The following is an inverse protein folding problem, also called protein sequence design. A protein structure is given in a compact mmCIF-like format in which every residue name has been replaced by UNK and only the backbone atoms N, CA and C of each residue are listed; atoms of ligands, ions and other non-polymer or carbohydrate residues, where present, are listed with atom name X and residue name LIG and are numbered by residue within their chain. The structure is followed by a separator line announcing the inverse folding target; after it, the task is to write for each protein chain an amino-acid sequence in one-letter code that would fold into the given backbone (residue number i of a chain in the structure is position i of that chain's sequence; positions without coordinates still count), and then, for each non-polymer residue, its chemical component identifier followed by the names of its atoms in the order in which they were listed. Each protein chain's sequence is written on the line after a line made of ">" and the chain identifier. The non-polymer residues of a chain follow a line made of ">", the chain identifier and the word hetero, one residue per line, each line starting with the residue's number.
data_IF_633238484521
#
_entry.id   IF_633238484521
#
_cell.length_a   1.000
_cell.length_b   1.000
_cell.length_c   1.000
_cell.angle_alpha   90.00
_cell.angle_beta   90.00
_cell.angle_gamma   90.00
#
_symmetry.space_group_name_H-M   'P 1'
#
loop_
_entity.id
_entity.type
_entity.pdbx_description
1 polymer ?
#
# COMPACT_ATOMS: atom_id res chain seq x y z
N UNK A 1 7.99 30.64 4.14
CA UNK A 1 8.37 29.16 5.14
C UNK A 1 8.61 28.15 3.55
N UNK A 2 9.48 27.27 4.03
CA UNK A 2 9.47 26.23 2.85
C UNK A 2 8.97 25.34 2.84
N UNK A 3 8.27 24.66 1.76
CA UNK A 3 7.29 23.30 1.53
C UNK A 3 7.33 22.27 2.52
N UNK A 4 6.42 21.32 2.83
CA UNK A 4 7.26 19.83 3.03
C UNK A 4 6.99 19.14 2.10
N UNK A 5 8.04 18.41 1.65
CA UNK A 5 8.14 17.64 0.49
C UNK A 5 7.15 16.15 0.53
N UNK A 6 6.46 16.05 -0.49
CA UNK A 6 5.93 14.81 0.12
C UNK A 6 6.09 13.75 -1.33
N UNK A 7 6.83 12.17 -0.89
CA UNK A 7 6.95 11.92 -2.25
C UNK A 7 6.02 10.26 -2.64
N UNK A 8 5.67 9.88 -3.70
CA UNK A 8 4.92 9.11 -3.51
C UNK A 8 5.11 8.18 -4.90
N UNK A 9 5.04 6.78 -5.63
CA UNK A 9 5.15 6.07 -6.42
C UNK A 9 3.82 6.42 -7.66
N UNK A 10 2.88 7.19 -7.01
CA UNK A 10 1.98 7.48 -7.91
C UNK A 10 0.97 8.50 -7.20
N UNK A 11 -0.23 8.00 -7.60
CA UNK A 11 -1.43 8.51 -6.92
C UNK A 11 -2.33 8.55 -5.31
N UNK A 12 -1.67 7.36 -5.25
CA UNK A 12 -2.06 6.79 -4.16
C UNK A 12 -1.33 7.51 -2.93
N UNK A 13 -0.18 8.19 -3.01
CA UNK A 13 0.16 9.07 -1.81
C UNK A 13 -0.84 9.75 -1.55
N UNK A 14 -1.63 10.90 -2.53
CA UNK A 14 -2.58 11.49 -2.28
C UNK A 14 -3.30 11.63 -0.71
N UNK A 15 -3.66 10.22 -0.59
CA UNK A 15 -4.01 9.62 0.80
C UNK A 15 -3.51 10.55 2.15
N UNK A 16 -2.37 10.39 1.61
CA UNK A 16 -1.10 10.67 3.04
C UNK A 16 -1.16 12.06 2.67
N UNK A 17 -1.39 13.06 2.28
CA UNK A 17 -1.19 14.19 1.76
C UNK A 17 -2.80 14.96 2.29
N UNK A 18 -3.18 14.08 1.51
CA UNK A 18 -4.99 14.36 2.44
C UNK A 18 -5.26 14.39 3.96
N UNK A 19 -4.57 13.54 4.37
CA UNK A 19 -4.24 13.14 5.98
C UNK A 19 -3.80 14.37 6.71
N UNK A 20 -2.73 14.84 5.99
CA UNK A 20 -2.05 16.25 6.63
C UNK A 20 -3.02 16.90 6.10
N UNK A 21 -3.78 17.65 5.31
CA UNK A 21 -4.42 18.92 4.64
C UNK A 21 -5.36 18.82 5.96
N UNK A 22 -5.86 17.59 6.42
CA UNK A 22 -7.20 17.14 7.30
C UNK A 22 -7.18 17.31 9.08
N UNK A 23 -5.93 16.44 9.26
CA UNK A 23 -5.72 16.71 10.74
C UNK A 23 -5.64 17.40 11.45
N UNK A 24 -6.52 16.96 12.28
CA UNK A 24 -6.96 18.49 13.64
C UNK A 24 -6.88 17.64 14.73
N UNK A 25 -5.24 16.82 15.21
CA UNK A 25 -5.16 16.39 16.32
C UNK A 25 -4.72 16.99 18.01
N UNK A 26 -3.76 17.72 17.18
CA UNK A 26 -3.56 19.15 18.31
C UNK A 26 -3.71 20.14 18.48
N UNK A 27 -3.12 20.72 19.59
CA UNK A 27 -4.02 22.17 19.43
C UNK A 27 -2.71 23.10 19.21
N UNK A 28 -3.14 23.47 18.02
CA UNK A 28 -1.93 24.37 17.08
C UNK A 28 -1.02 25.48 18.27
N UNK A 29 -1.70 26.14 18.97
CA UNK A 29 -1.11 26.83 19.72
C UNK A 29 -0.01 26.68 20.94
N UNK A 30 -0.08 25.48 21.50
CA UNK A 30 0.78 24.47 22.22
C UNK A 30 1.60 23.29 21.67
N UNK A 31 0.66 22.80 21.05
CA UNK A 31 1.43 21.01 20.35
C UNK A 31 0.64 20.36 21.34
N UNK A 32 -0.46 20.56 22.49
CA UNK A 32 -0.95 19.75 23.10
C UNK A 32 -1.40 18.30 22.28
N UNK A 33 -2.24 17.20 22.29
CA UNK A 33 -3.49 16.26 22.28
C UNK A 33 -4.81 17.16 22.81
N UNK A 34 -5.18 17.15 20.80
CA UNK A 34 -6.81 17.85 21.24
C UNK A 34 -6.89 18.56 19.95
N UNK A 35 -8.07 18.37 19.49
CA UNK A 35 -8.26 19.26 18.22
C UNK A 35 -8.94 20.72 18.78
N UNK A 36 -8.55 21.71 17.98
CA UNK A 36 -9.18 22.77 17.93
C UNK A 36 -9.79 23.37 17.40
N UNK A 37 -10.12 22.61 16.33
CA UNK A 37 -10.73 22.73 14.89
C UNK A 37 -10.27 23.18 13.81
N UNK A 38 -9.08 23.66 13.71
CA UNK A 38 -7.71 24.23 12.69
C UNK A 38 -7.15 23.12 11.98
N UNK A 39 -6.89 22.70 10.83
CA UNK A 39 -5.95 21.68 10.93
C UNK A 39 -4.75 22.10 11.31
N UNK A 40 -3.82 21.16 12.11
CA UNK A 40 -2.46 20.67 12.28
C UNK A 40 -1.13 21.49 11.21
N UNK A 41 -1.61 21.19 10.19
CA UNK A 41 -0.72 21.61 8.88
C UNK A 41 -1.36 22.78 8.42
N UNK A 42 -2.20 23.36 8.67
CA UNK A 42 -3.11 24.74 8.01
C UNK A 42 -2.45 25.86 7.55
N UNK A 43 -0.84 26.29 8.52
CA UNK A 43 0.18 26.78 8.25
C UNK A 43 1.61 26.32 7.24
N UNK A 44 1.03 25.10 6.69
CA UNK A 44 2.18 24.39 5.68
C UNK A 44 1.85 24.44 4.19
N UNK A 45 2.87 24.44 3.07
CA UNK A 45 2.53 24.23 2.21
C UNK A 45 3.20 22.72 1.56
N UNK A 46 2.78 22.60 0.68
CA UNK A 46 3.37 21.06 0.30
C UNK A 46 3.97 21.36 -1.41
N UNK A 47 4.74 20.22 -1.35
CA UNK A 47 5.65 19.81 -2.90
C UNK A 47 4.88 18.53 -2.76
N UNK A 48 3.91 18.08 -3.78
CA UNK A 48 4.14 16.81 -4.01
C UNK A 48 4.42 16.13 -5.33
N UNK A 49 5.52 14.98 -5.24
CA UNK A 49 6.11 14.26 -6.15
C UNK A 49 5.36 13.29 -6.28
N UNK A 50 5.07 12.24 -7.55
CA UNK A 50 4.54 11.02 -8.28
C UNK A 50 5.01 10.52 -9.24
N UNK A 51 6.05 9.71 -8.52
CA UNK A 51 6.56 9.04 -10.32
C UNK A 51 6.21 7.88 -10.94
N UNK A 52 4.70 8.46 -11.82
CA UNK A 52 4.14 7.68 -12.58
C UNK A 52 5.07 6.92 -13.55
N UNK A 53 5.62 7.58 -14.23
CA UNK A 53 6.52 6.92 -14.93
C UNK A 53 7.32 5.90 -15.11
N UNK A 54 7.85 5.71 -13.69
CA UNK A 54 8.43 4.25 -13.17
C UNK A 54 6.96 3.49 -12.46
N UNK A 55 6.15 3.57 -12.13
CA UNK A 55 5.11 2.92 -11.19
C UNK A 55 4.94 1.87 -11.83
N UNK A 56 4.52 0.63 -11.36
CA UNK A 56 3.92 0.35 -10.17
C UNK A 56 5.57 0.24 -9.36
N UNK A 57 5.39 0.51 -8.00
CA UNK A 57 6.91 -0.24 -7.51
C UNK A 57 6.66 -0.75 -6.70
N UNK A 58 5.22 -1.84 -6.41
CA UNK A 58 5.18 -2.68 -5.97
C UNK A 58 5.76 -3.98 -6.28
N UNK A 59 6.20 -3.94 -7.94
CA UNK A 59 6.51 -5.19 -8.90
C UNK A 59 8.29 -5.38 -8.90
N UNK A 60 8.96 -3.93 -8.48
CA UNK A 60 10.18 -4.25 -8.81
C UNK A 60 10.69 -5.25 -8.20
N UNK A 61 10.73 -5.97 -6.49
CA UNK A 61 11.36 -6.80 -5.77
C UNK A 61 10.88 -8.23 -6.67
N UNK A 62 9.83 -8.53 -6.80
CA UNK A 62 9.86 -9.49 -8.04
C UNK A 62 10.43 -9.59 -9.46
N UNK A 63 10.83 -8.15 -9.96
CA UNK A 63 11.31 -8.03 -10.93
C UNK A 63 12.89 -8.54 -10.76
N UNK A 64 13.62 -8.46 -9.64
CA UNK A 64 14.77 -8.39 -9.21
C UNK A 64 15.51 -7.20 -9.37
N UNK A 65 14.55 -5.81 -9.53
CA UNK A 65 15.15 -4.51 -9.85
C UNK A 65 14.72 -3.45 -8.65
N UNK A 66 15.46 -4.43 -7.16
CA UNK A 66 15.44 -3.28 -6.20
C UNK A 66 16.55 -2.44 -6.20
N UNK A 67 17.75 -2.61 -7.12
CA UNK A 67 18.57 -1.74 -6.96
C UNK A 67 18.14 -0.33 -7.77
N UNK A 68 17.43 -0.74 -9.22
CA UNK A 68 16.72 0.50 -9.57
C UNK A 68 15.99 1.16 -9.01
N UNK A 69 15.29 0.65 -8.19
CA UNK A 69 13.77 0.96 -7.45
C UNK A 69 14.54 2.14 -6.75
N UNK A 70 15.61 1.08 -5.55
CA UNK A 70 16.59 2.58 -4.87
C UNK A 70 16.89 3.74 -5.56
N UNK A 71 17.55 3.48 -6.77
CA UNK A 71 18.02 4.82 -7.68
C UNK A 71 17.03 5.64 -7.57
N UNK A 72 15.50 5.15 -8.65
CA UNK A 72 14.64 6.08 -8.94
C UNK A 72 14.17 6.85 -7.51
N UNK A 73 14.40 6.15 -6.54
CA UNK A 73 14.06 6.89 -5.15
C UNK A 73 14.71 7.96 -4.57
N UNK A 74 16.04 7.82 -4.62
CA UNK A 74 16.96 8.67 -4.81
C UNK A 74 16.74 10.12 -5.38
N UNK A 75 16.63 9.42 -6.77
CA UNK A 75 16.76 10.49 -7.93
C UNK A 75 15.28 11.62 -7.51
N UNK A 76 14.10 11.06 -7.28
CA UNK A 76 13.18 11.55 -7.02
C UNK A 76 13.46 12.53 -5.00
N UNK A 77 13.97 11.82 -4.36
CA UNK A 77 14.70 12.98 -3.35
C UNK A 77 15.09 14.21 -3.85
N UNK A 78 15.93 13.70 -4.46
CA UNK A 78 17.38 14.15 -5.31
C UNK A 78 16.31 15.89 -6.16
N UNK A 79 15.65 15.56 -6.54
CA UNK A 79 14.54 16.54 -6.84
C UNK A 79 14.06 16.96 -6.31
N UNK A 80 12.82 16.70 -5.01
CA UNK A 80 12.37 17.86 -4.09
C UNK A 80 13.44 18.36 -3.42
N UNK A 81 14.62 17.93 -2.89
CA UNK A 81 15.65 18.97 -2.43
C UNK A 81 16.64 19.73 -2.66
N UNK A 82 16.11 19.58 -4.66
CA UNK A 82 16.88 20.71 -5.01
C UNK A 82 15.98 21.62 -5.76
N UNK A 83 16.72 23.01 -6.35
CA UNK A 83 16.25 24.16 -6.18
C UNK A 83 15.22 24.03 -7.77
N UNK A 84 16.12 23.28 -8.93
CA UNK A 84 15.91 23.39 -10.45
C UNK A 84 14.68 21.89 -10.56
N UNK A 85 14.05 22.28 -11.72
CA UNK A 85 12.95 21.15 -11.99
C UNK A 85 13.00 22.17 -13.80
N UNK A 86 12.64 21.03 -14.48
CA UNK A 86 12.35 21.26 -15.67
C UNK A 86 10.63 20.66 -16.32
N UNK A 87 9.80 21.48 -17.16
CA UNK A 87 8.64 21.57 -17.42
C UNK A 87 8.58 20.66 -19.17
N UNK A 88 8.54 19.96 -19.32
CA UNK A 88 8.23 19.21 -20.63
C UNK A 88 7.08 20.17 -21.31
N UNK A 89 7.90 20.33 -22.91
CA UNK A 89 6.85 20.91 -24.18
C UNK A 89 6.71 20.14 -25.23
N UNK A 90 5.88 20.28 -25.77
CA UNK A 90 5.77 18.97 -27.02
C UNK A 90 7.18 18.29 -27.86
N UNK A 91 8.43 19.39 -27.57
CA UNK A 91 9.22 18.63 -28.03
C UNK A 91 10.88 18.88 -27.40
N UNK A 92 10.78 19.94 -25.95
CA UNK A 92 11.48 20.41 -25.25
C UNK A 92 11.21 20.30 -24.14
N UNK A 93 12.23 20.56 -23.18
CA UNK A 93 12.47 20.56 -21.77
C UNK A 93 12.41 22.38 -20.96
N UNK A 94 11.47 22.81 -20.51
CA UNK A 94 11.77 24.24 -20.39
C UNK A 94 12.52 23.97 -18.89
N UNK A 95 13.96 25.05 -18.42
CA UNK A 95 14.09 24.78 -17.09
C UNK A 95 13.45 26.04 -16.16
N UNK A 96 12.68 25.73 -15.34
CA UNK A 96 11.93 26.07 -14.13
C UNK A 96 12.92 26.41 -13.24
N UNK A 97 12.78 27.32 -11.99
CA UNK A 97 13.08 27.27 -10.85
C UNK A 97 11.92 26.47 -9.75
N UNK A 98 12.16 25.75 -8.95
CA UNK A 98 11.16 25.62 -7.64
C UNK A 98 12.10 25.92 -6.30
N UNK A 99 10.99 26.00 -5.44
CA UNK A 99 11.78 25.62 -4.20
C UNK A 99 12.17 24.61 -3.64
N UNK A 100 13.33 24.59 -2.58
CA UNK A 100 13.63 23.43 -2.00
C UNK A 100 12.20 22.91 -0.76
N UNK A 101 12.91 21.61 -0.03
CA UNK A 101 11.71 21.65 1.20
C UNK A 101 12.15 21.45 2.01
N UNK A 102 12.03 21.52 3.56
CA UNK A 102 12.42 21.86 4.84
C UNK A 102 11.76 20.29 5.27
N UNK A 103 11.25 19.41 4.46
CA UNK A 103 11.33 17.78 5.61
C UNK A 103 10.40 17.29 4.52
N UNK A 104 10.45 15.80 3.92
CA UNK A 104 10.41 14.81 3.32
C UNK A 104 9.22 13.81 3.79
N UNK A 105 8.30 13.45 3.74
CA UNK A 105 7.32 12.73 3.71
C UNK A 105 7.32 11.11 2.79
N UNK A 106 7.75 10.25 2.70
CA UNK A 106 7.81 9.16 1.90
C UNK A 106 6.07 8.65 2.28
N UNK A 107 5.92 8.32 1.24
CA UNK A 107 4.09 8.44 1.66
C UNK A 107 4.05 7.22 0.50
N UNK A 108 4.61 6.42 -0.37
CA UNK A 108 4.93 5.03 -0.58
C UNK A 108 5.42 4.22 0.51
N UNK A 109 4.96 3.32 0.42
CA UNK A 109 5.28 2.25 1.62
C UNK A 109 6.48 1.10 0.75
N UNK A 110 6.06 0.96 -0.36
CA UNK A 110 7.63 0.52 -1.01
C UNK A 110 8.22 1.03 -0.81
N UNK A 111 8.38 2.34 -1.26
CA UNK A 111 9.91 3.35 -1.24
C UNK A 111 10.58 3.09 0.74
N UNK A 112 9.39 3.48 0.87
CA UNK A 112 9.87 3.21 2.80
C UNK A 112 10.40 1.91 2.93
N UNK A 113 10.10 0.75 2.33
CA UNK A 113 10.09 -0.20 2.65
C UNK A 113 11.77 -0.52 2.33
N UNK A 114 12.01 -0.07 0.87
CA UNK A 114 13.17 -0.56 0.54
C UNK A 114 14.50 0.35 0.69
N UNK A 115 14.24 1.98 0.85
CA UNK A 115 15.06 3.02 0.81
C UNK A 115 14.82 3.90 1.62
N UNK A 116 14.53 3.78 3.03
CA UNK A 116 14.43 4.85 4.07
C UNK A 116 15.19 5.15 4.67
N UNK A 117 16.16 4.25 4.88
CA UNK A 117 17.50 4.08 5.45
C UNK A 117 18.31 5.02 4.24
N UNK A 118 18.31 4.14 2.73
CA UNK A 118 19.03 5.06 1.69
C UNK A 118 18.73 7.05 1.71
N UNK A 119 17.78 6.75 1.99
CA UNK A 119 17.25 8.38 1.81
C UNK A 119 17.73 9.09 3.09
N UNK A 120 17.47 8.38 4.65
CA UNK A 120 18.19 9.26 5.79
C UNK A 120 19.83 9.48 5.35
N UNK A 121 20.28 8.01 5.00
CA UNK A 121 21.76 8.46 4.92
C UNK A 121 22.28 9.53 3.65
N UNK A 122 21.51 9.59 2.48
CA UNK A 122 21.05 10.49 1.39
C UNK A 122 21.80 11.71 2.05
N UNK A 123 20.09 12.49 2.79
CA UNK A 123 19.86 13.47 3.39
C UNK A 123 20.90 14.16 4.17
N UNK A 124 21.21 12.68 5.18
CA UNK A 124 22.19 13.41 6.55
C UNK A 124 23.73 13.83 6.19
N UNK A 125 24.12 13.21 4.74
CA UNK A 125 25.09 13.17 4.40
C UNK A 125 25.34 15.20 3.41
N UNK A 126 24.32 15.80 3.51
CA UNK A 126 24.18 17.00 2.82
C UNK A 126 24.97 18.01 3.60
N UNK A 127 25.65 18.55 3.02
CA UNK A 127 26.49 20.32 3.76
C UNK A 127 25.78 20.77 4.66
N UNK A 128 24.26 21.29 4.37
CA UNK A 128 23.31 21.84 5.39
C UNK A 128 23.08 21.22 6.49
N UNK A 129 23.12 20.01 6.45
CA UNK A 129 22.75 18.82 8.28
C UNK A 129 21.25 18.13 7.71
N UNK A 130 20.72 18.65 6.09
CA UNK A 130 19.84 17.95 5.84
C UNK A 130 18.29 18.10 5.89
N UNK A 131 17.78 17.00 5.85
CA UNK A 131 16.11 17.35 6.54
C UNK A 131 15.00 16.42 7.06
N UNK A 132 14.31 16.79 8.27
CA UNK A 132 13.58 15.49 8.51
C UNK A 132 13.64 14.51 7.23
N UNK A 133 13.29 13.35 7.97
CA UNK A 133 12.62 12.37 6.54
C UNK A 133 11.49 11.49 7.70
N UNK A 134 10.34 11.36 7.35
CA UNK A 134 9.51 10.56 7.38
C UNK A 134 9.08 9.49 6.93
N UNK A 135 8.53 8.33 7.04
CA UNK A 135 8.08 6.77 6.40
C UNK A 135 6.79 6.42 6.60
N UNK A 136 6.25 5.63 5.78
CA UNK A 136 4.75 5.50 6.23
C UNK A 136 4.45 4.41 7.05
N UNK A 137 5.73 3.38 7.04
CA UNK A 137 5.87 2.25 7.95
C UNK A 137 6.03 2.21 9.14
N UNK A 138 6.74 3.26 9.24
CA UNK A 138 6.95 3.47 11.33
C UNK A 138 5.70 4.34 11.78
N UNK A 139 4.61 4.66 11.18
CA UNK A 139 3.64 5.23 11.32
C UNK A 139 2.57 4.45 11.56
N UNK A 140 2.04 3.28 10.66
CA UNK A 140 1.56 2.52 10.50
C UNK A 140 1.83 1.35 11.45
N UNK A 141 3.00 0.63 12.01
CA UNK A 141 3.46 -0.18 12.98
C UNK A 141 2.66 0.71 13.82
N UNK A 142 3.12 1.66 14.42
CA UNK A 142 3.11 2.29 15.44
C UNK A 142 2.15 2.55 16.12
N UNK A 143 0.70 2.80 15.43
CA UNK A 143 -0.92 2.80 15.53
C UNK A 143 -0.88 1.29 16.13
N UNK A 144 -0.35 0.43 15.38
CA UNK A 144 -0.94 -0.80 15.45
C UNK A 144 0.10 -1.55 17.00
N UNK A 145 1.09 -1.24 16.99
CA UNK A 145 1.81 -1.38 18.74
C UNK A 145 0.77 -1.42 19.59
N UNK A 146 0.09 0.33 20.07
CA UNK A 146 -0.23 0.94 20.45
C UNK A 146 -1.92 -0.06 20.69
N UNK A 147 -2.26 -0.27 19.53
CA UNK A 147 -3.25 -0.96 19.76
C UNK A 147 -3.22 -2.61 20.52
N UNK A 148 -2.35 -3.11 19.87
CA UNK A 148 -1.77 -4.47 20.50
C UNK A 148 -1.38 -4.67 22.23
N UNK A 149 -0.93 -3.35 22.92
CA UNK A 149 -0.67 -2.79 24.38
C UNK A 149 -2.06 -2.96 24.92
N UNK A 150 -3.07 -2.81 24.58
CA UNK A 150 -4.68 -2.66 25.05
C UNK A 150 -4.92 -4.10 24.74
N UNK A 151 -5.25 -4.65 23.67
CA UNK A 151 -5.77 -5.75 23.03
C UNK A 151 -4.55 -7.21 22.13
N UNK A 152 -4.21 -7.97 22.57
CA UNK A 152 -3.49 -9.19 22.00
C UNK A 152 -3.67 -9.82 21.06
N UNK A 153 -3.33 -9.80 19.68
CA UNK A 153 -3.74 -10.57 18.73
C UNK A 153 -2.63 -10.98 17.84
N UNK A 154 -3.30 -10.93 16.47
CA UNK A 154 -2.55 -11.35 15.16
C UNK A 154 -3.00 -9.93 14.84
N UNK A 155 -1.14 -9.63 14.07
CA UNK A 155 -1.34 -8.08 13.21
C UNK A 155 -1.79 -8.77 11.87
N UNK A 156 -2.34 -8.58 11.04
CA UNK A 156 -2.44 -8.41 9.18
C UNK A 156 -1.82 -7.57 8.93
N UNK A 157 -0.51 -7.63 7.94
CA UNK A 157 -0.36 -6.49 7.15
C UNK A 157 -0.92 -7.26 5.46
N UNK A 158 -1.44 -6.13 5.41
CA UNK A 158 -2.19 -6.38 3.59
C UNK A 158 -1.34 -4.98 3.20
N UNK A 159 -0.40 -5.54 2.23
CA UNK A 159 0.21 -4.33 1.13
C UNK A 159 0.61 -4.46 0.14
N UNK A 160 1.27 -4.01 -0.49
CA UNK A 160 1.93 -4.57 -1.93
C UNK A 160 2.64 -5.96 -1.85
N UNK A 161 2.84 -6.36 -3.17
CA UNK A 161 3.76 -7.87 -3.26
C UNK A 161 5.46 -7.53 -2.52
N UNK A 162 5.47 -6.24 -3.19
CA UNK A 162 6.88 -6.12 -2.86
C UNK A 162 7.09 -5.22 -1.62
N UNK A 163 5.79 -4.72 -0.92
CA UNK A 163 6.17 -4.33 0.39
C UNK A 163 6.23 -5.22 1.75
N UNK A 164 5.38 -6.65 1.42
CA UNK A 164 5.86 -7.82 1.82
C UNK A 164 6.71 -8.46 1.60
N UNK A 165 7.07 -8.69 0.29
CA UNK A 165 8.65 -9.04 0.48
C UNK A 165 9.82 -8.54 1.11
N UNK A 166 9.65 -7.28 0.86
CA UNK A 166 10.66 -6.70 1.82
C UNK A 166 10.78 -6.86 3.53
N UNK A 167 9.84 -7.48 3.74
CA UNK A 167 9.45 -8.24 5.71
C UNK A 167 9.38 -6.54 6.46
N UNK A 168 9.38 -5.38 5.60
CA UNK A 168 9.39 -4.40 6.41
C UNK A 168 8.69 -3.61 7.60
N UNK A 169 7.47 -4.29 7.33
CA UNK A 169 6.13 -3.73 8.16
C UNK A 169 6.66 -5.33 10.04
N UNK A 170 6.84 -6.01 9.05
CA UNK A 170 7.48 -7.43 10.70
C UNK A 170 8.90 -6.76 11.33
N UNK A 171 9.85 -6.61 10.37
CA UNK A 171 10.88 -6.18 11.15
C UNK A 171 10.76 -4.99 12.22
N UNK A 172 9.64 -3.81 11.78
CA UNK A 172 9.52 -2.19 12.51
C UNK A 172 8.89 -2.85 13.75
N UNK A 173 7.92 -3.98 13.64
CA UNK A 173 6.93 -4.09 14.49
C UNK A 173 7.25 -5.23 15.73
N UNK A 174 8.25 -6.08 15.30
CA UNK A 174 9.01 -6.70 16.23
C UNK A 174 9.81 -5.69 16.89
N UNK A 175 11.00 -4.72 16.31
CA UNK A 175 11.85 -4.06 16.67
C UNK A 175 11.13 -2.99 17.78
N UNK A 176 9.52 -2.49 17.96
CA UNK A 176 8.69 -1.59 18.45
C UNK A 176 8.34 -2.42 19.81
N UNK A 177 7.74 -3.64 19.41
CA UNK A 177 7.72 -4.39 20.25
C UNK A 177 8.65 -4.97 21.36
N UNK A 178 10.06 -5.02 20.93
CA UNK A 178 11.05 -5.35 21.59
C UNK A 178 11.36 -4.27 22.71
N UNK A 179 11.52 -2.90 22.01
CA UNK A 179 11.43 -1.77 22.88
C UNK A 179 10.13 -1.37 23.79
N UNK A 180 8.96 -2.44 24.07
CA UNK A 180 8.27 -2.18 24.64
C UNK A 180 7.58 -3.84 25.28
N UNK A 181 9.00 -4.53 25.43
CA UNK A 181 8.98 -5.89 26.14
C UNK A 181 7.77 -6.23 25.94
N UNK A 182 6.96 -6.54 24.97
CA UNK A 182 6.17 -7.62 24.44
C UNK A 182 6.08 -8.40 24.18
N UNK A 183 7.27 -8.66 23.69
CA UNK A 183 8.02 -10.11 23.20
C UNK A 183 6.84 -10.83 22.00
N UNK A 184 7.48 -11.82 21.40
CA UNK A 184 7.45 -12.24 19.76
C UNK A 184 5.40 -11.75 19.52
N UNK A 185 5.50 -11.25 18.32
CA UNK A 185 4.37 -10.71 18.10
C UNK A 185 3.98 -11.87 17.15
N UNK A 186 2.50 -11.84 17.01
CA UNK A 186 1.98 -13.17 15.83
C UNK A 186 1.14 -11.93 14.59
N UNK A 187 2.21 -12.47 13.39
CA UNK A 187 1.78 -11.35 12.23
C UNK A 187 1.66 -12.23 10.81
N UNK A 188 0.16 -11.69 10.65
CA UNK A 188 0.72 -12.47 8.64
C UNK A 188 0.76 -11.72 8.11
N UNK A 189 1.42 -11.85 6.86
CA UNK A 189 1.73 -10.62 5.69
C UNK A 189 1.32 -11.18 4.20
N UNK A 190 0.19 -10.78 3.85
CA UNK A 190 -0.42 -10.93 2.27
C UNK A 190 0.13 -9.31 1.35
N UNK A 191 0.66 -10.33 0.45
CA UNK A 191 0.39 -9.18 -0.83
C UNK A 191 -0.47 -9.36 -2.08
N UNK A 192 -0.83 -7.82 -1.61
CA UNK A 192 -2.59 -7.62 -2.57
C UNK A 192 -1.68 -7.06 -4.10
N UNK A 193 -1.33 -8.61 -4.60
CA UNK A 193 -1.07 -7.99 -6.32
C UNK A 193 -2.16 -7.97 -7.12
N UNK A 194 -1.84 -6.99 -8.28
CA UNK A 194 -2.50 -6.19 -8.73
C UNK A 194 -3.99 -5.53 -8.18
N UNK A 195 -4.04 -5.60 -7.12
CA UNK A 195 -5.19 -4.37 -6.36
C UNK A 195 -4.74 -3.21 -6.64
N UNK A 196 -3.57 -2.74 -6.50
CA UNK A 196 -3.27 -1.02 -6.61
C UNK A 196 -3.58 -0.48 -7.97
N UNK A 197 -3.14 -1.44 -8.62
CA UNK A 197 -3.46 -1.44 -10.24
C UNK A 197 -4.74 -1.50 -11.08
N UNK A 198 -5.48 -2.40 -10.17
CA UNK A 198 -7.12 -2.35 -10.72
C UNK A 198 -7.60 -1.40 -9.98
N UNK A 199 -7.08 -0.52 -8.85
CA UNK A 199 -8.01 0.54 -8.71
C UNK A 199 -7.21 1.98 -9.40
N UNK A 200 -6.00 1.89 -10.08
CA UNK A 200 -5.89 2.87 -10.84
C UNK A 200 -6.62 2.74 -12.39
N UNK A 201 -7.05 1.38 -12.73
CA UNK A 201 -7.83 1.43 -13.73
C UNK A 201 -6.41 0.78 -15.23
N UNK A 202 -5.29 -0.12 -14.34
CA UNK A 202 -4.20 -0.77 -15.24
C UNK A 202 -4.92 -1.43 -16.36
N UNK A 203 -4.85 -1.29 -17.42
CA UNK A 203 -5.89 -2.69 -18.54
C UNK A 203 -5.00 -3.89 -18.23
N UNK A 204 -3.81 -3.86 -17.83
CA UNK A 204 -2.85 -5.16 -17.73
C UNK A 204 -4.10 -6.01 -16.31
N UNK A 205 -5.01 -4.93 -15.42
CA UNK A 205 -5.44 -5.81 -14.43
C UNK A 205 -6.52 -5.45 -14.52
N UNK A 206 -7.38 -4.39 -15.14
CA UNK A 206 -8.55 -4.11 -15.54
C UNK A 206 -9.32 -3.69 -16.54
N UNK A 207 -10.15 -3.76 -17.39
CA UNK A 207 -10.66 -2.83 -18.48
C UNK A 207 -12.13 -3.09 -18.21
N UNK A 208 -12.82 -1.98 -18.01
CA UNK A 208 -14.14 -1.54 -18.43
C UNK A 208 -14.88 -2.30 -19.68
N UNK A 209 -14.33 -2.30 -20.71
CA UNK A 209 -14.41 -3.00 -22.21
C UNK A 209 -14.51 -4.39 -21.96
N UNK A 210 -14.00 -5.16 -21.24
CA UNK A 210 -14.23 -6.73 -21.54
C UNK A 210 -15.02 -7.46 -20.85
N UNK A 211 -15.41 -7.86 -22.03
CA UNK A 211 -16.52 -8.92 -21.95
C UNK A 211 -16.29 -10.24 -21.78
N UNK A 212 -14.56 -10.53 -22.10
CA UNK A 212 -14.28 -11.93 -22.07
C UNK A 212 -13.12 -12.09 -21.61
N UNK A 213 -12.22 -13.68 -20.91
CA UNK A 213 -10.59 -13.33 -20.49
C UNK A 213 -9.93 -13.06 -21.56
N UNK A 214 -8.99 -12.09 -21.00
CA UNK A 214 -7.99 -11.38 -22.30
C UNK A 214 -6.68 -12.27 -22.16
N UNK A 215 -5.90 -12.47 -22.77
CA UNK A 215 -4.52 -13.09 -22.82
C UNK A 215 -3.45 -12.10 -22.41
N UNK A 216 -3.74 -10.52 -22.12
CA UNK A 216 -2.88 -9.95 -21.46
C UNK A 216 -3.37 -9.50 -20.14
N UNK A 217 -3.76 -9.83 -20.02
CA UNK A 217 -4.53 -9.72 -18.30
C UNK A 217 -3.04 -10.37 -17.15
N UNK A 218 -2.71 -10.07 -16.07
CA UNK A 218 -1.95 -9.87 -15.66
C UNK A 218 -2.35 -10.57 -13.94
N UNK A 219 -3.31 -10.32 -13.35
CA UNK A 219 -4.14 -10.28 -11.91
C UNK A 219 -4.25 -11.59 -11.74
N UNK A 220 -4.64 -12.27 -10.52
CA UNK A 220 -5.07 -13.13 -9.98
C UNK A 220 -5.91 -13.82 -11.18
N UNK A 221 -5.59 -15.26 -10.67
CA UNK A 221 -6.64 -16.05 -12.06
C UNK A 221 -6.24 -17.69 -11.57
N UNK A 222 -7.31 -18.51 -12.54
CA UNK A 222 -7.62 -20.12 -12.05
C UNK A 222 -6.27 -20.13 -12.39
N UNK A 223 -5.04 -19.92 -13.69
CA UNK A 223 -4.12 -20.54 -14.27
C UNK A 223 -2.68 -19.69 -13.70
N UNK A 224 -2.69 -18.57 -12.84
CA UNK A 224 -2.05 -17.90 -12.39
C UNK A 224 -0.93 -18.66 -11.67
N UNK A 225 0.21 -18.56 -12.50
CA UNK A 225 1.76 -19.34 -11.76
C UNK A 225 1.82 -19.53 -10.12
N UNK A 226 2.01 -17.69 -9.72
CA UNK A 226 1.92 -17.41 -8.57
C UNK A 226 0.59 -16.82 -7.54
N UNK A 227 -0.36 -16.64 -8.71
CA UNK A 227 -1.21 -16.12 -7.92
C UNK A 227 -2.72 -16.63 -8.17
N UNK A 228 -3.02 -18.20 -8.10
CA UNK A 228 -4.03 -18.91 -8.48
C UNK A 228 -5.14 -18.57 -7.79
N UNK A 229 -6.43 -18.77 -7.91
CA UNK A 229 -7.06 -18.69 -7.66
C UNK A 229 -7.75 -19.76 -6.81
N UNK A 230 -7.78 -20.39 -6.02
CA UNK A 230 -8.13 -21.26 -5.39
C UNK A 230 -9.31 -21.55 -5.92
N UNK A 231 -10.15 -23.15 -7.06
CA UNK A 231 -11.34 -23.22 -7.05
C UNK A 231 -12.02 -23.80 -5.70
N UNK A 232 -11.61 -24.31 -4.82
CA UNK A 232 -11.77 -24.97 -3.81
C UNK A 232 -12.40 -23.67 -2.92
N UNK A 233 -11.96 -22.84 -2.52
CA UNK A 233 -12.74 -21.62 -1.86
C UNK A 233 -13.48 -20.78 -2.75
N UNK A 234 -13.86 -21.04 -4.35
CA UNK A 234 -15.03 -20.02 -4.75
C UNK A 234 -16.19 -19.97 -4.14
N UNK A 235 -16.71 -20.51 -2.49
CA UNK A 235 -17.71 -20.38 -1.99
C UNK A 235 -17.98 -19.20 -0.85
N UNK A 236 -16.51 -19.25 -0.71
CA UNK A 236 -15.85 -17.94 0.13
C UNK A 236 -15.56 -16.96 -0.06
N UNK A 237 -14.51 -16.84 -1.32
CA UNK A 237 -14.33 -15.99 -2.25
C UNK A 237 -15.46 -15.14 -2.95
N UNK A 238 -16.75 -15.79 -3.06
CA UNK A 238 -17.91 -15.45 -3.71
C UNK A 238 -18.03 -14.06 -4.75
N UNK A 239 -16.74 -14.46 -5.51
CA UNK A 239 -16.63 -13.27 -6.36
C UNK A 239 -17.97 -12.46 -6.62
N UNK A 240 -18.28 -11.28 -7.15
CA UNK A 240 -18.91 -10.26 -7.32
C UNK A 240 -18.63 -10.91 -8.89
N UNK A 241 -20.16 -11.34 -9.72
CA UNK A 241 -20.11 -11.54 -11.69
C UNK A 241 -20.88 -10.86 -11.93
N UNK A 242 -21.69 -9.94 -11.56
CA UNK A 242 -22.56 -8.72 -12.51
C UNK A 242 -21.27 -7.32 -12.58
N UNK A 243 -22.23 -7.09 -13.98
CA UNK A 243 -21.10 -5.97 -15.23
C UNK A 243 -19.74 -6.27 -15.15
N UNK A 244 -19.74 -7.74 -15.45
CA UNK A 244 -17.93 -8.37 -15.59
C UNK A 244 -17.31 -8.04 -14.77
N UNK A 245 -17.78 -7.82 -13.95
CA UNK A 245 -16.90 -7.70 -12.46
C UNK A 245 -15.59 -9.06 -12.49
N UNK A 246 -16.16 -10.24 -12.99
CA UNK A 246 -15.81 -11.46 -12.98
C UNK A 246 -15.82 -12.20 -14.61
N UNK A 247 -14.74 -12.33 -14.70
CA UNK A 247 -14.90 -12.99 -16.20
C UNK A 247 -14.63 -14.21 -16.54
N UNK A 248 -15.26 -15.35 -17.30
CA UNK A 248 -14.61 -16.74 -17.08
C UNK A 248 -14.79 -17.51 -18.51
N UNK A 249 -13.89 -18.02 -18.32
CA UNK A 249 -13.57 -18.40 -20.49
C UNK A 249 -14.27 -20.05 -19.82
N UNK A 250 -15.52 -20.44 -20.76
CA UNK A 250 -16.10 -21.80 -20.78
C UNK A 250 -15.90 -23.05 -21.47
N UNK A 251 -15.93 -24.09 -20.70
CA UNK A 251 -15.34 -25.70 -22.59
C UNK A 251 -16.44 -25.74 -22.16
N UNK A 252 -16.85 -26.65 -23.97
CA UNK A 252 -18.25 -27.47 -23.72
C UNK A 252 -19.02 -27.59 -23.17
N UNK A 253 -18.59 -27.73 -21.82
CA UNK A 253 -19.64 -28.61 -20.74
C UNK A 253 -19.66 -27.23 -19.64
N UNK A 254 -19.77 -26.46 -19.91
CA UNK A 254 -20.18 -24.82 -19.89
C UNK A 254 -19.56 -25.00 -17.94
N UNK A 255 -18.04 -25.13 -18.03
CA UNK A 255 -17.09 -25.35 -16.76
C UNK A 255 -16.84 -23.81 -16.92
N UNK A 256 -16.40 -23.36 -15.92
CA UNK A 256 -15.28 -22.15 -15.97
C UNK A 256 -13.63 -23.01 -16.16
N UNK A 257 -12.89 -22.82 -17.28
CA UNK A 257 -11.61 -23.18 -17.28
C UNK A 257 -10.89 -21.91 -17.28
N UNK A 258 -11.02 -20.46 -16.70
CA UNK A 258 -9.90 -19.19 -16.59
C UNK A 258 -11.12 -18.67 -15.73
N UNK A 259 -10.25 -17.86 -14.90
CA UNK A 259 -11.00 -16.86 -14.30
C UNK A 259 -10.25 -15.63 -14.04
N UNK A 260 -10.68 -14.74 -14.64
CA UNK A 260 -10.28 -12.93 -14.09
C UNK A 260 -11.24 -12.51 -13.57
N UNK A 261 -10.08 -11.82 -12.30
CA UNK A 261 -10.75 -10.70 -11.59
C UNK A 261 -11.00 -9.75 -12.46
N UNK A 262 -11.83 -8.16 -12.46
CA UNK A 262 -12.34 -7.52 -13.01
C UNK A 262 -12.36 -6.37 -12.38
N UNK A 263 -12.56 -6.15 -11.25
CA UNK A 263 -13.07 -5.44 -10.40
C UNK A 263 -12.42 -5.28 -9.14
N UNK A 264 -11.78 -3.82 -8.38
CA UNK A 264 -11.18 -4.11 -7.14
C UNK A 264 -11.71 -4.63 -6.13
N UNK A 265 -13.08 -4.65 -6.08
CA UNK A 265 -13.68 -4.76 -5.03
C UNK A 265 -13.25 -6.82 -4.71
N UNK A 266 -13.74 -7.46 -6.14
CA UNK A 266 -12.93 -9.10 -6.15
C UNK A 266 -11.77 -9.24 -6.00
N UNK A 267 -10.63 -8.32 -6.46
CA UNK A 267 -9.01 -7.87 -5.41
C UNK A 267 -8.95 -7.98 -4.28
N UNK A 268 -9.65 -7.31 -3.10
CA UNK A 268 -9.80 -6.90 -1.82
C UNK A 268 -10.16 -8.71 -1.42
N UNK A 269 -11.60 -8.91 -2.38
CA UNK A 269 -12.04 -10.45 -1.67
C UNK A 269 -11.22 -11.61 -1.74
N UNK A 270 -9.95 -11.35 -3.17
CA UNK A 270 -9.41 -12.89 -3.32
C UNK A 270 -8.24 -12.61 -2.15
N UNK A 271 -7.62 -11.46 -1.67
CA UNK A 271 -6.50 -11.06 -0.63
C UNK A 271 -6.71 -11.26 0.35
N UNK A 272 -7.94 -11.06 1.16
CA UNK A 272 -8.15 -11.16 2.31
C UNK A 272 -8.86 -12.65 2.70
N UNK A 273 -9.51 -12.83 1.59
CA UNK A 273 -9.89 -14.52 1.61
C UNK A 273 -8.74 -15.10 1.93
N UNK A 274 -7.27 -15.50 0.72
CA UNK A 274 -6.12 -15.43 1.22
C UNK A 274 -5.42 -15.73 2.23
N UNK A 275 -5.74 -14.27 2.95
CA UNK A 275 -4.81 -13.53 3.85
C UNK A 275 -5.33 -14.73 5.38
N UNK A 276 -6.58 -14.72 5.27
CA UNK A 276 -7.33 -15.50 6.42
C UNK A 276 -7.20 -17.17 5.98
N UNK A 277 -6.91 -17.66 4.84
CA UNK A 277 -6.97 -18.89 4.64
C UNK A 277 -5.16 -19.43 4.79
N UNK A 278 -4.45 -18.47 5.01
CA UNK A 278 -2.80 -18.15 5.36
C UNK A 278 -3.19 -18.54 6.80
N UNK A 279 -3.72 -17.50 7.65
CA UNK A 279 -4.04 -18.57 8.79
C UNK A 279 -4.45 -19.66 9.25
N UNK A 280 -5.70 -19.86 8.64
CA UNK A 280 -5.95 -21.10 9.15
C UNK A 280 -5.34 -22.20 8.86
N UNK A 281 -4.32 -22.51 8.02
CA UNK A 281 -3.83 -23.55 7.07
C UNK A 281 -2.45 -23.54 7.64
N UNK A 282 -1.96 -22.31 8.34
CA UNK A 282 -0.40 -22.44 9.61
C UNK A 282 -0.85 -22.05 10.47
N UNK A 283 -2.41 -22.50 11.39
CA UNK A 283 -2.50 -23.01 12.73
C UNK A 283 -2.53 -21.73 13.36
N UNK A 284 -2.63 -20.49 13.08
CA UNK A 284 -2.76 -19.05 13.70
C UNK A 284 -3.64 -19.58 14.88
N UNK A 285 -3.48 -19.58 16.39
CA UNK A 285 -4.19 -19.18 17.16
C UNK A 285 -4.60 -18.35 18.05
N UNK A 286 -4.08 -17.15 17.34
CA UNK A 286 -4.55 -15.67 18.02
C UNK A 286 -5.73 -14.87 17.07
N UNK A 287 -6.89 -13.91 17.16
CA UNK A 287 -7.32 -13.85 16.15
C UNK A 287 -7.36 -12.84 15.49
N UNK A 288 -7.02 -12.31 14.05
CA UNK A 288 -6.95 -10.79 13.64
C UNK A 288 -7.78 -9.90 14.16
N UNK A 289 -6.68 -9.15 14.82
CA UNK A 289 -7.70 -7.86 15.32
C UNK A 289 -7.10 -6.72 14.97
N UNK A 290 -6.18 -6.50 14.33
CA UNK A 290 -5.80 -5.24 13.64
C UNK A 290 -4.76 -5.57 12.14
N UNK A 291 -5.37 -4.94 11.28
CA UNK A 291 -5.02 -5.02 9.81
C UNK A 291 -4.36 -3.71 9.40
N UNK A 292 -3.15 -3.51 8.95
CA UNK A 292 -2.34 -2.73 8.50
C UNK A 292 -2.61 -2.24 7.09
N UNK A 293 -2.87 -1.76 6.09
CA UNK A 293 -3.02 -1.30 4.92
C UNK A 293 -1.83 -0.57 4.55
N UNK A 294 -1.11 -1.15 3.76
CA UNK A 294 0.59 -1.16 3.91
C UNK A 294 0.78 -0.76 2.29
N UNK A 295 -0.21 -0.16 1.48
CA UNK A 295 -0.52 0.45 0.18
C UNK A 295 -1.49 1.49 0.27
N UNK A 296 -0.76 3.03 -0.63
CA UNK A 296 -1.45 4.32 -0.13
C UNK A 296 -2.70 3.92 -0.85
N UNK A 297 -2.87 2.70 -1.70
CA UNK A 297 -4.53 2.85 -2.84
C UNK A 297 -5.66 2.08 -2.00
N UNK A 298 -5.18 1.44 -0.84
CA UNK A 298 -5.95 0.65 -0.12
C UNK A 298 -7.24 1.41 1.11
N UNK A 299 -6.48 2.41 1.20
CA UNK A 299 -7.64 3.21 2.24
C UNK A 299 -8.87 3.77 0.77
N UNK A 300 -8.86 3.51 -0.50
CA UNK A 300 -9.71 4.00 -1.42
C UNK A 300 -10.90 2.60 -1.57
N UNK A 301 -10.59 1.59 -0.81
CA UNK A 301 -11.14 0.45 -0.68
C UNK A 301 -11.76 0.22 0.71
N UNK A 302 -11.15 0.79 1.95
CA UNK A 302 -11.20 0.49 3.03
C UNK A 302 -12.78 0.10 3.89
N UNK A 303 -13.69 0.86 2.96
CA UNK A 303 -14.95 0.48 3.07
C UNK A 303 -15.57 -1.12 3.06
N UNK A 304 -14.74 -1.47 1.96
CA UNK A 304 -14.79 -2.47 0.76
C UNK A 304 -14.38 -4.14 2.31
N UNK A 305 -13.18 -3.45 2.21
CA UNK A 305 -12.27 -4.15 3.35
C UNK A 305 -12.82 -4.41 4.45
N UNK A 306 -13.23 -3.67 5.12
CA UNK A 306 -13.89 -3.78 6.50
C UNK A 306 -15.26 -4.38 6.43
N UNK A 307 -15.97 -4.43 5.37
CA UNK A 307 -17.66 -5.22 4.74
C UNK A 307 -16.81 -7.06 5.15
N UNK A 308 -15.95 -6.84 3.85
CA UNK A 308 -15.48 -8.38 3.78
C UNK A 308 -14.57 -9.39 5.08
N UNK A 309 -13.90 -8.35 5.65
CA UNK A 309 -13.62 -8.83 7.04
C UNK A 309 -14.78 -8.81 8.30
N UNK A 310 -15.98 -8.25 7.80
CA UNK A 310 -16.78 -8.27 9.24
C UNK A 310 -17.55 -9.81 8.63
N UNK A 311 -17.87 -9.87 7.30
CA UNK A 311 -18.54 -11.09 7.02
C UNK A 311 -17.28 -12.49 7.29
N UNK A 312 -16.36 -12.47 7.11
CA UNK A 312 -15.09 -13.30 7.03
C UNK A 312 -15.23 -13.58 8.93
N UNK A 313 -15.39 -12.70 9.60
CA UNK A 313 -14.64 -12.85 11.19
C UNK A 313 -15.49 -14.06 11.83
N UNK A 314 -16.47 -14.44 11.44
CA UNK A 314 -17.45 -15.23 11.88
C UNK A 314 -17.41 -16.59 10.94
N UNK A 315 -17.20 -16.51 9.53
CA UNK A 315 -17.24 -17.74 8.80
C UNK A 315 -17.04 -18.97 9.65
N UNK A 316 -17.89 -20.14 8.87
CA UNK A 316 -17.92 -20.82 9.03
C UNK A 316 -18.06 -22.18 7.91
N UNK A 317 -16.95 -22.55 7.48
CA UNK A 317 -17.41 -23.72 6.48
C UNK A 317 -18.68 -24.81 7.02
N UNK A 318 -18.82 -25.57 5.61
CA UNK A 318 -19.52 -26.71 6.25
C UNK A 318 -18.93 -27.85 7.49
N UNK A 319 -17.54 -27.97 7.75
CA UNK A 319 -16.87 -28.59 8.46
C UNK A 319 -16.51 -27.95 9.69
N UNK A 320 -17.36 -27.06 9.86
CA UNK A 320 -16.93 -26.29 11.25
C UNK A 320 -15.33 -25.28 11.05
#
# INVERSE_FOLDING_TARGET
>A
MLPIGVFDSGTGGLTVLEAMLTLDAFRNSDGTPGADGIPDFAQERFQYLADQANMPYGNYAAAGKTNLLKEHVLKNMAFLLGTTAARSTENNFKPLQKETVKMLVVACNTATAYALGDIKHYVSDRPDGGVPVVGVINAGSLAAIRYLQKQRGTVGVFATAGTVASNGYPLVLQAMADSLQLGTLSIVSQGGFGLAESIDRDWSFLSDEAQTTRIAYKGPSLRHPTYPIDSTLLGVYGFIKAGNSLLCEYDDQGRCIEMQLNDPVNYVRYHLVSLLEKMRTQQYRQPLNTLILGCTHYPYMRDTIAAVLNELYNYQDSKG
#
